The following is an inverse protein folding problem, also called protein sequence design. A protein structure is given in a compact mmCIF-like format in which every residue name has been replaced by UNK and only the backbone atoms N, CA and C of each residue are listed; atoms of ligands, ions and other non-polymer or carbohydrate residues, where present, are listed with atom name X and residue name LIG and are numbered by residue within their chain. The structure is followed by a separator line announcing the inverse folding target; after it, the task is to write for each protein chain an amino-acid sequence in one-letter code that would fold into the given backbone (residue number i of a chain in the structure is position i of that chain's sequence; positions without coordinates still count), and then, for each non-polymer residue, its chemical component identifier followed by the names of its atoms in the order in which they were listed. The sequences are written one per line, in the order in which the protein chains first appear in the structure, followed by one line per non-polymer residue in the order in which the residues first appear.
data_IF_789443238146
#
_entry.id   IF_789443238146
#
_cell.length_a   1.000
_cell.length_b   1.000
_cell.length_c   1.000
_cell.angle_alpha   90.00
_cell.angle_beta   90.00
_cell.angle_gamma   90.00
#
_symmetry.space_group_name_H-M   'P 1'
#
loop_
_entity.id
_entity.type
_entity.pdbx_description
1 polymer ?
#
# COMPACT_ATOMS: atom_id res chain seq x y z
N UNK A 1 -16.12 -10.54 -6.73
CA UNK A 1 -14.82 -10.44 -7.85
C UNK A 1 -14.18 -9.70 -8.69
N UNK A 2 -15.26 -8.94 -9.10
CA UNK A 2 -15.25 -7.90 -9.86
C UNK A 2 -14.44 -6.70 -8.92
N UNK A 3 -15.30 -6.28 -7.72
CA UNK A 3 -15.27 -5.59 -6.71
C UNK A 3 -14.03 -5.38 -5.73
N UNK A 4 -13.35 -6.36 -5.57
CA UNK A 4 -11.83 -6.62 -5.35
C UNK A 4 -10.84 -6.35 -6.40
N UNK A 5 -11.22 -6.74 -7.39
CA UNK A 5 -10.29 -6.02 -8.56
C UNK A 5 -10.27 -4.64 -8.80
N UNK A 6 -11.76 -4.09 -8.59
CA UNK A 6 -12.01 -2.44 -8.80
C UNK A 6 -11.31 -1.81 -7.67
N UNK A 7 -11.22 -2.24 -6.45
CA UNK A 7 -10.46 -1.64 -5.30
C UNK A 7 -8.90 -2.07 -5.77
N UNK A 8 -8.20 -2.65 -6.03
CA UNK A 8 -7.06 -3.17 -6.12
C UNK A 8 -6.31 -1.76 -7.07
N UNK A 9 -7.30 -1.79 -8.12
CA UNK A 9 -7.13 -0.52 -9.33
C UNK A 9 -6.97 0.80 -8.82
N UNK A 10 -8.32 1.44 -7.89
CA UNK A 10 -8.12 2.35 -7.54
C UNK A 10 -6.88 2.70 -6.66
N UNK A 11 -7.05 1.72 -5.70
CA UNK A 11 -5.68 1.86 -4.93
C UNK A 11 -3.96 1.74 -5.38
N UNK A 12 -4.58 1.19 -6.54
CA UNK A 12 -2.83 1.68 -7.43
C UNK A 12 -2.80 2.55 -8.06
N UNK A 13 -4.03 3.03 -8.39
CA UNK A 13 -3.77 4.70 -9.26
C UNK A 13 -3.37 5.89 -7.98
N UNK A 14 -3.93 5.46 -6.89
CA UNK A 14 -3.62 6.19 -5.64
C UNK A 14 -2.19 6.16 -5.43
N UNK A 15 -1.70 4.87 -5.33
CA UNK A 15 0.00 4.84 -4.82
C UNK A 15 0.83 5.44 -5.92
N UNK A 16 0.25 5.14 -7.58
CA UNK A 16 1.43 5.65 -8.36
C UNK A 16 1.17 7.16 -8.40
N UNK A 17 -0.16 7.71 -8.26
CA UNK A 17 0.49 8.92 -8.09
C UNK A 17 1.09 10.14 -6.99
N UNK A 18 0.83 8.83 -5.44
CA UNK A 18 1.62 9.41 -3.74
C UNK A 18 2.35 9.23 -4.70
N UNK A 19 2.90 8.52 -5.15
CA UNK A 19 4.57 8.30 -5.76
C UNK A 19 5.47 8.65 -6.50
N UNK A 20 4.94 9.61 -7.07
CA UNK A 20 4.93 10.82 -8.44
C UNK A 20 4.99 12.00 -7.62
N UNK A 21 3.90 12.38 -7.03
CA UNK A 21 3.56 13.94 -6.60
C UNK A 21 4.22 13.64 -4.80
N UNK A 22 4.46 12.71 -4.33
CA UNK A 22 5.55 13.38 -3.34
C UNK A 22 6.97 13.92 -3.34
N UNK A 23 7.24 12.93 -4.26
CA UNK A 23 8.78 13.75 -4.60
C UNK A 23 9.02 14.79 -5.40
N UNK A 24 7.81 15.51 -5.56
CA UNK A 24 8.26 17.03 -5.77
C UNK A 24 7.90 18.33 -4.75
N UNK A 25 9.26 18.54 -4.40
CA UNK A 25 9.80 19.36 -3.34
C UNK A 25 8.02 20.05 -2.84
N UNK A 26 7.55 20.96 -3.20
CA UNK A 26 6.91 21.81 -3.15
C UNK A 26 5.44 21.13 -2.96
N UNK A 27 5.48 19.63 -3.30
CA UNK A 27 4.06 19.21 -2.93
C UNK A 27 3.70 19.02 -0.81
N UNK A 28 2.75 18.96 -0.69
CA UNK A 28 2.50 18.68 1.26
C UNK A 28 2.77 17.11 1.22
N UNK A 29 3.56 16.90 1.75
CA UNK A 29 3.56 15.72 2.53
C UNK A 29 2.51 14.91 3.69
N UNK A 30 2.69 13.69 3.27
CA UNK A 30 1.67 13.15 4.12
C UNK A 30 2.34 12.50 5.42
N UNK A 31 1.46 12.00 6.60
CA UNK A 31 1.22 11.52 7.61
C UNK A 31 1.61 10.17 7.30
N UNK A 32 2.21 9.14 7.05
CA UNK A 32 2.20 7.90 6.63
C UNK A 32 2.72 6.61 7.83
N UNK A 33 4.00 7.24 7.98
CA UNK A 33 4.63 6.15 8.95
C UNK A 33 4.69 7.34 10.35
N UNK A 34 5.13 8.99 10.55
CA UNK A 34 5.19 9.58 11.34
C UNK A 34 3.74 10.20 11.37
N UNK A 35 3.50 10.99 12.46
CA UNK A 35 2.86 11.89 12.42
C UNK A 35 3.20 13.50 12.85
N UNK A 36 2.96 14.44 12.02
CA UNK A 36 3.25 15.74 12.38
C UNK A 36 2.18 16.69 11.81
N UNK A 37 1.32 16.92 13.06
CA UNK A 37 0.25 18.11 12.96
C UNK A 37 0.19 19.32 11.69
N UNK A 38 1.48 19.75 11.22
CA UNK A 38 1.60 20.98 10.16
C UNK A 38 1.20 20.79 9.16
N UNK A 39 1.57 18.95 8.85
CA UNK A 39 1.41 18.47 7.56
C UNK A 39 -0.46 18.54 6.70
N UNK A 40 -1.51 18.31 7.54
CA UNK A 40 -3.05 18.31 7.17
C UNK A 40 -2.93 20.03 7.13
N UNK A 41 -2.80 20.33 8.02
CA UNK A 41 -2.74 22.20 7.97
C UNK A 41 -2.45 23.02 7.02
N UNK A 42 -1.38 22.65 6.18
CA UNK A 42 -0.34 23.05 4.92
C UNK A 42 -1.64 22.68 3.74
N UNK A 43 -2.29 21.19 3.76
CA UNK A 43 -2.96 20.98 2.78
C UNK A 43 -4.39 21.40 2.89
N UNK A 44 -5.09 21.73 4.36
CA UNK A 44 -5.74 22.44 4.30
C UNK A 44 -5.82 23.83 3.76
N UNK A 45 -4.83 24.66 3.60
CA UNK A 45 -4.08 26.07 3.50
C UNK A 45 -4.45 26.14 2.09
N UNK A 46 -3.58 24.88 1.43
CA UNK A 46 -3.25 24.61 -0.11
C UNK A 46 -5.04 24.60 -0.83
N UNK A 47 -5.68 23.81 0.02
CA UNK A 47 -7.15 23.75 -0.61
C UNK A 47 -7.99 25.16 -0.34
N UNK A 48 -8.08 25.62 0.71
CA UNK A 48 -8.53 26.85 0.90
C UNK A 48 -8.08 28.44 -0.17
N UNK A 49 -6.67 28.31 -0.76
CA UNK A 49 -5.90 29.02 -1.50
C UNK A 49 -6.40 29.00 -2.74
N UNK A 50 -7.13 27.80 -2.91
CA UNK A 50 -6.67 26.98 -4.57
C UNK A 50 -5.94 26.91 -5.11
N UNK A 51 -4.81 26.71 -4.26
CA UNK A 51 -3.55 26.05 -4.80
C UNK A 51 -3.05 25.68 -6.26
N UNK A 52 -2.62 26.23 -7.70
CA UNK A 52 -2.82 25.63 -9.02
C UNK A 52 -2.33 24.39 -9.24
N UNK A 53 -1.46 24.08 -8.31
CA UNK A 53 -0.94 22.71 -7.82
C UNK A 53 -1.97 21.15 -6.88
N UNK A 54 -3.02 21.89 -6.39
CA UNK A 54 -4.09 21.59 -5.37
C UNK A 54 -4.17 19.47 -5.32
N UNK A 55 -4.07 19.66 -7.18
CA UNK A 55 -4.42 18.09 -7.50
C UNK A 55 -3.31 17.54 -7.15
N UNK A 56 -1.95 17.83 -7.00
CA UNK A 56 -0.43 17.06 -6.39
C UNK A 56 -0.68 17.49 -4.92
N UNK A 57 -0.55 18.23 -4.34
CA UNK A 57 -0.83 17.84 -3.17
C UNK A 57 -1.95 17.37 -2.51
N UNK A 58 -2.67 16.72 -2.81
CA UNK A 58 -3.91 16.45 -2.62
C UNK A 58 -3.54 14.79 -3.04
N UNK A 59 -3.30 14.58 -4.09
CA UNK A 59 -2.44 13.12 -4.23
C UNK A 59 -1.36 12.54 -3.14
N UNK A 60 -0.10 13.67 -3.36
CA UNK A 60 0.86 13.45 -2.74
C UNK A 60 0.00 13.00 -1.22
N UNK A 61 -0.71 14.08 -0.53
CA UNK A 61 -0.62 13.39 0.51
C UNK A 61 -2.20 12.67 0.89
N UNK A 62 -2.75 12.15 0.43
CA UNK A 62 -4.23 10.80 0.56
C UNK A 62 -3.45 9.63 -0.13
N UNK A 63 -2.43 9.81 -1.48
CA UNK A 63 -2.58 8.75 -2.20
C UNK A 63 -1.90 7.41 -2.12
N UNK A 64 -1.15 7.70 -0.45
CA UNK A 64 -0.73 6.66 -0.15
C UNK A 64 -1.44 5.51 0.50
N UNK A 65 -2.99 6.06 0.96
CA UNK A 65 -4.07 5.38 1.37
C UNK A 65 -4.46 3.96 0.52
N UNK A 66 -3.93 4.09 -0.35
CA UNK A 66 -3.74 2.59 -1.62
C UNK A 66 -3.29 1.71 -0.81
N UNK A 67 -2.33 1.99 0.05
CA UNK A 67 -2.01 1.07 0.67
C UNK A 67 -2.47 0.02 2.25
N UNK A 68 -3.50 0.66 3.02
CA UNK A 68 -4.40 0.16 3.69
C UNK A 68 -5.63 -0.47 2.98
N UNK A 69 -5.82 -0.07 1.53
CA UNK A 69 -6.47 -0.82 0.94
C UNK A 69 -6.18 -2.23 0.18
N UNK A 70 -4.99 -2.33 -0.12
CA UNK A 70 -4.44 -3.90 -0.52
C UNK A 70 -4.02 -4.35 0.58
N UNK A 71 -3.62 -3.89 2.10
CA UNK A 71 -3.55 -4.98 3.16
C UNK A 71 -4.59 -5.57 3.21
N UNK A 72 -6.46 -4.44 3.48
CA UNK A 72 -7.12 -5.59 3.71
C UNK A 72 -7.76 -6.12 2.09
N UNK A 73 -7.30 -5.97 1.12
CA UNK A 73 -7.84 -6.99 0.32
C UNK A 73 -7.01 -7.67 0.44
N UNK A 74 -5.96 -8.30 0.67
CA UNK A 74 -5.07 -9.03 1.21
C UNK A 74 -5.63 -10.33 2.31
N UNK A 75 -5.72 -9.42 3.50
CA UNK A 75 -6.55 -9.90 4.62
C UNK A 75 -7.85 -10.92 3.91
N UNK A 76 -8.55 -10.64 3.43
CA UNK A 76 -9.57 -10.59 2.76
C UNK A 76 -9.45 -11.76 1.70
N UNK A 77 -8.30 -11.89 0.85
CA UNK A 77 -8.67 -12.99 -0.01
C UNK A 77 -7.97 -14.14 0.53
N UNK A 78 -6.75 -14.34 1.53
CA UNK A 78 -7.02 -15.18 2.38
C UNK A 78 -7.68 -15.87 3.53
N UNK A 79 -8.57 -15.05 3.66
CA UNK A 79 -9.71 -16.28 4.43
C UNK A 79 -10.76 -16.56 3.52
N UNK A 80 -10.51 -15.91 2.35
CA UNK A 80 -11.79 -16.49 1.19
C UNK A 80 -11.12 -17.92 0.35
N UNK A 81 -9.53 -17.85 0.47
CA UNK A 81 -8.70 -18.16 -0.19
C UNK A 81 -8.66 -19.90 0.92
N UNK A 82 -8.23 -19.83 1.99
CA UNK A 82 -8.00 -21.16 2.68
C UNK A 82 -8.92 -21.21 4.26
N UNK A 83 -9.86 -20.36 3.95
CA UNK A 83 -10.52 -20.74 4.84
C UNK A 83 -12.23 -21.22 4.45
N UNK A 84 -12.79 -20.46 3.55
CA UNK A 84 -13.58 -20.96 3.02
C UNK A 84 -13.74 -21.52 1.41
N UNK A 85 -12.70 -21.66 0.76
CA UNK A 85 -12.96 -22.46 -0.51
C UNK A 85 -11.74 -23.51 -0.29
N UNK A 86 -10.90 -23.66 0.73
CA UNK A 86 -9.57 -24.96 0.77
C UNK A 86 -10.85 -25.57 2.30
N UNK A 87 -10.62 -26.86 1.96
CA UNK A 87 -11.29 -27.37 3.18
C UNK A 87 -10.00 -28.58 3.87
N UNK A 88 -9.23 -28.50 3.31
CA UNK A 88 -8.00 -29.22 3.98
C UNK A 88 -7.38 -28.09 5.11
N UNK A 89 -6.56 -28.35 6.08
CA UNK A 89 -5.64 -27.53 6.58
C UNK A 89 -4.48 -27.11 6.02
N UNK A 90 -4.13 -26.27 5.78
CA UNK A 90 -2.69 -25.96 5.12
C UNK A 90 -1.05 -25.74 6.20
N UNK A 91 0.14 -26.39 6.13
CA UNK A 91 0.63 -26.66 6.60
C UNK A 91 1.67 -25.30 6.68
N UNK A 92 2.06 -24.63 8.10
CA UNK A 92 3.02 -23.87 7.93
C UNK A 92 3.78 -23.11 7.20
N UNK A 93 4.95 -24.04 7.14
CA UNK A 93 6.09 -23.78 6.66
C UNK A 93 5.88 -24.00 4.53
N UNK A 94 4.83 -24.81 4.25
CA UNK A 94 4.40 -24.41 2.97
C UNK A 94 3.68 -23.43 2.30
N UNK A 95 3.12 -22.98 3.44
CA UNK A 95 2.02 -21.71 2.88
C UNK A 95 3.16 -20.69 2.96
N UNK A 96 3.85 -20.22 4.15
CA UNK A 96 5.27 -19.49 4.28
C UNK A 96 5.75 -18.99 3.16
N UNK A 97 6.26 -20.52 2.88
CA UNK A 97 7.47 -20.82 1.28
C UNK A 97 6.83 -20.46 0.09
N UNK A 98 5.42 -21.00 -0.05
CA UNK A 98 4.80 -20.43 -1.32
C UNK A 98 4.59 -19.03 -1.29
N UNK A 99 4.55 -18.00 -0.09
CA UNK A 99 3.87 -17.05 -0.44
C UNK A 99 4.87 -15.97 -0.43
N UNK A 100 6.23 -16.52 0.41
CA UNK A 100 7.55 -15.56 0.34
C UNK A 100 8.08 -15.79 -1.04
N UNK A 101 7.80 -17.10 -1.87
CA UNK A 101 8.29 -17.62 -2.73
C UNK A 101 7.29 -16.52 -4.30
N UNK A 102 5.76 -16.56 -3.82
CA UNK A 102 5.38 -15.49 -4.92
C UNK A 102 5.92 -13.96 -4.74
N UNK A 103 5.82 -13.51 -3.50
CA UNK A 103 6.53 -11.73 -3.28
C UNK A 103 8.04 -12.18 -3.95
N UNK A 104 8.81 -13.15 -3.68
CA UNK A 104 10.22 -12.61 -4.63
C UNK A 104 10.28 -12.78 -5.95
N UNK A 105 9.23 -13.85 -6.87
CA UNK A 105 8.79 -14.02 -8.26
C UNK A 105 8.70 -11.99 -8.69
N UNK A 106 7.72 -11.70 -8.28
CA UNK A 106 7.10 -10.66 -8.09
C UNK A 106 8.31 -9.04 -7.99
N UNK A 107 9.19 -9.15 -7.01
CA UNK A 107 9.78 -8.33 -7.06
C UNK A 107 11.16 -8.58 -7.52
N UNK A 108 11.66 -9.33 -7.95
CA UNK A 108 12.88 -9.78 -8.34
C UNK A 108 12.86 -9.03 -9.67
N UNK A 109 12.29 -9.58 -10.88
CA UNK A 109 12.30 -8.58 -12.01
C UNK A 109 12.28 -6.74 -11.85
N UNK A 110 11.66 -6.33 -10.86
CA UNK A 110 11.49 -5.26 -11.15
C UNK A 110 12.50 -4.60 -10.16
N UNK A 111 13.22 -5.05 -9.42
CA UNK A 111 14.27 -5.01 -8.92
C UNK A 111 15.64 -4.74 -9.09
N UNK A 112 15.62 -6.03 -10.57
CA UNK A 112 16.86 -6.07 -11.36
C UNK A 112 16.53 -4.54 -12.51
N UNK A 113 15.40 -4.30 -12.89
CA UNK A 113 15.18 -3.48 -13.57
C UNK A 113 15.49 -2.36 -13.09
N UNK A 114 14.93 -1.85 -11.44
CA UNK A 114 15.30 -0.48 -11.66
C UNK A 114 16.63 -0.28 -11.41
N UNK A 115 17.34 -1.72 -10.51
CA UNK A 115 18.87 -1.79 -10.58
C UNK A 115 19.89 -1.36 -11.95
N UNK A 116 19.66 -1.64 -12.93
CA UNK A 116 20.22 -1.31 -14.29
C UNK A 116 19.71 0.16 -14.45
N UNK A 117 18.50 0.28 -14.63
CA UNK A 117 18.29 1.57 -14.43
C UNK A 117 18.55 2.69 -13.87
N UNK A 118 18.80 2.13 -12.62
CA UNK A 118 19.07 3.43 -11.46
C UNK A 118 21.13 3.48 -12.01
N UNK A 119 21.61 2.35 -12.31
CA UNK A 119 22.95 2.52 -12.41
C UNK A 119 23.33 2.85 -14.08
N UNK A 120 22.82 2.90 -14.60
CA UNK A 120 23.14 3.26 -15.84
C UNK A 120 22.31 5.05 -15.93
N UNK A 121 21.79 5.44 -15.06
CA UNK A 121 21.15 6.87 -14.71
C UNK A 121 22.42 7.78 -14.25
N UNK A 122 22.83 8.95 -14.58
CA UNK A 122 24.64 9.39 -14.14
C UNK A 122 23.99 10.45 -12.80
N UNK A 123 22.88 10.40 -12.24
CA UNK A 123 22.48 10.54 -11.05
C UNK A 123 21.85 9.45 -10.24
N UNK A 124 22.18 7.94 -10.63
CA UNK A 124 21.05 6.97 -10.45
C UNK A 124 21.64 6.81 -8.56
N UNK A 125 20.97 5.33 -8.29
CA UNK A 125 21.31 5.21 -6.74
C UNK A 125 22.71 4.09 -6.68
N UNK A 126 23.56 4.53 -6.07
CA UNK A 126 24.45 3.72 -6.44
C UNK A 126 25.22 2.75 -5.03
N UNK A 127 23.92 2.95 -3.96
CA UNK A 127 23.90 2.37 -2.54
C UNK A 127 23.90 0.53 -2.34
N UNK A 128 23.93 -0.33 -3.74
CA UNK A 128 23.81 -1.38 -3.53
C UNK A 128 24.67 -2.55 -2.84
N UNK A 129 25.24 -1.87 -0.86
CA UNK A 129 25.67 -3.11 -0.84
C UNK A 129 25.39 -4.56 -0.89
N UNK A 130 26.19 -5.50 -0.37
CA UNK A 130 25.53 -6.90 -0.33
C UNK A 130 24.54 -7.66 0.71
N UNK A 131 24.92 -6.45 1.88
CA UNK A 131 23.94 -7.06 2.47
C UNK A 131 22.36 -6.06 2.73
N UNK A 132 22.70 -5.04 2.18
CA UNK A 132 21.14 -4.55 2.09
C UNK A 132 20.67 -4.94 0.84
N UNK A 133 21.25 -5.82 -0.62
CA UNK A 133 20.76 -6.43 -1.25
C UNK A 133 20.12 -8.09 -0.85
N UNK A 134 20.48 -8.56 0.18
CA UNK A 134 20.23 -9.89 0.95
C UNK A 134 19.19 -9.35 1.82
N UNK A 135 19.00 -8.39 2.44
CA UNK A 135 18.05 -7.75 3.12
C UNK A 135 16.79 -7.69 2.59
N UNK A 136 16.84 -6.82 1.38
CA UNK A 136 16.10 -7.15 0.38
C UNK A 136 15.26 -7.99 -0.33
N UNK A 137 16.17 -9.18 -0.49
CA UNK A 137 15.89 -10.56 -1.36
C UNK A 137 15.11 -11.37 -0.09
N UNK A 138 15.50 -11.64 1.15
CA UNK A 138 14.90 -11.97 2.28
C UNK A 138 14.06 -11.23 2.95
N UNK A 139 13.21 -10.46 2.39
CA UNK A 139 12.47 -9.38 2.78
C UNK A 139 12.28 -9.13 3.91
N UNK A 140 13.37 -8.78 4.71
CA UNK A 140 13.67 -8.22 6.05
C UNK A 140 14.24 -6.90 6.24
N UNK A 141 14.25 -6.13 5.41
CA UNK A 141 14.60 -4.17 5.15
C UNK A 141 13.51 -3.69 5.80
N UNK A 142 12.39 -3.95 6.26
CA UNK A 142 11.37 -3.43 7.92
C UNK A 142 12.25 -3.16 9.02
N UNK A 143 13.07 -4.19 9.22
CA UNK A 143 13.52 -4.44 10.18
C UNK A 143 14.63 -3.54 10.58
N UNK A 144 14.86 -2.95 9.79
CA UNK A 144 16.44 -1.92 9.31
C UNK A 144 15.96 -0.77 9.76
N UNK A 145 16.40 0.17 10.27
CA UNK A 145 16.49 1.81 10.23
C UNK A 145 16.13 2.56 8.89
N UNK A 146 14.95 3.08 8.62
CA UNK A 146 14.86 3.66 6.82
C UNK A 146 14.28 2.86 6.25
N UNK A 147 13.48 2.08 6.35
CA UNK A 147 13.46 1.20 5.38
C UNK A 147 13.37 1.66 3.91
N UNK A 148 12.71 2.65 3.85
CA UNK A 148 12.43 3.07 2.13
C UNK A 148 13.58 3.85 1.41
N UNK A 149 14.44 4.14 2.24
CA UNK A 149 16.06 5.30 1.92
C UNK A 149 16.72 4.10 1.90
N UNK A 150 17.35 2.92 2.91
CA UNK A 150 18.14 2.17 3.26
C UNK A 150 19.09 1.49 1.45
N UNK A 151 17.87 1.05 1.03
CA UNK A 151 18.13 0.59 -0.40
C UNK A 151 16.72 0.77 -1.52
N UNK A 152 16.86 1.21 -2.50
CA UNK A 152 16.08 1.36 -3.69
C UNK A 152 15.62 -0.02 -4.82
N UNK A 153 14.18 0.02 -4.79
CA UNK A 153 13.41 1.48 -5.15
C UNK A 153 12.98 1.52 -3.54
N UNK A 154 12.58 2.47 -2.99
CA UNK A 154 12.16 2.77 -1.77
C UNK A 154 10.99 1.54 -1.76
N UNK A 155 9.56 1.63 -2.66
CA UNK A 155 8.60 1.22 -2.00
C UNK A 155 8.24 -0.31 -2.09
N UNK A 156 9.50 -0.80 -2.05
CA UNK A 156 9.85 -2.21 -1.92
C UNK A 156 10.02 -2.98 -0.55
N UNK A 157 9.80 -2.13 0.81
CA UNK A 157 9.73 -2.29 1.83
C UNK A 157 8.35 -2.63 2.06
N UNK A 158 7.23 -2.39 0.87
CA UNK A 158 6.03 -3.55 1.47
C UNK A 158 5.57 -5.17 0.88
N UNK A 159 6.79 -5.59 0.46
CA UNK A 159 7.54 -7.18 0.33
C UNK A 159 7.27 -7.77 1.68
N UNK A 160 8.28 -6.65 2.33
CA UNK A 160 8.45 -7.51 3.91
C UNK A 160 7.58 -7.16 4.62
N UNK A 161 6.87 -6.34 4.74
CA UNK A 161 5.65 -6.16 5.75
C UNK A 161 4.21 -7.16 5.32
N UNK A 162 4.16 -7.65 3.97
CA UNK A 162 3.28 -8.61 3.48
C UNK A 162 3.98 -9.55 4.06
N UNK A 163 5.06 -10.16 3.70
CA UNK A 163 5.33 -11.92 4.38
C UNK A 163 5.14 -11.59 5.97
N UNK A 164 5.78 -10.50 6.74
CA UNK A 164 5.51 -10.63 8.06
C UNK A 164 3.79 -10.65 8.37
N UNK A 165 2.69 -9.94 7.53
CA UNK A 165 1.32 -9.96 7.27
C UNK A 165 1.13 -11.51 7.33
N UNK A 166 1.49 -12.09 6.48
CA UNK A 166 1.62 -13.68 6.12
C UNK A 166 1.75 -14.97 6.69
N UNK A 167 2.89 -14.56 7.46
CA UNK A 167 3.42 -15.55 8.97
C UNK A 167 2.45 -15.15 10.21
N UNK A 168 1.91 -13.93 10.25
CA UNK A 168 1.26 -13.56 11.09
C UNK A 168 -0.30 -14.47 11.00
N UNK A 169 -0.97 -14.31 9.68
CA UNK A 169 -1.82 -14.74 9.14
C UNK A 169 -1.65 -16.23 9.57
N UNK A 170 -0.79 -16.95 9.66
CA UNK A 170 -1.02 -18.44 9.12
C UNK A 170 -0.70 -18.70 10.84
N UNK A 171 0.25 -18.51 11.66
CA UNK A 171 0.57 -18.67 12.60
C UNK A 171 -0.57 -18.68 13.38
N UNK A 172 -0.86 -17.35 13.53
CA UNK A 172 -1.81 -16.46 14.92
C UNK A 172 -3.28 -17.07 14.73
N UNK A 173 -3.60 -16.01 13.24
CA UNK A 173 -5.38 -16.24 12.93
C UNK A 173 -5.78 -16.95 12.06
N UNK A 174 -5.03 -17.59 11.08
CA UNK A 174 -5.89 -18.61 10.34
C UNK A 174 -6.61 -20.03 10.85
N UNK A 175 -7.91 -19.56 10.70
CA UNK A 175 -8.91 -20.72 11.37
C UNK A 175 -9.10 -20.77 13.04
N UNK A 176 -8.39 -19.06 13.61
CA UNK A 176 -9.19 -18.86 14.97
C UNK A 176 -10.46 -18.23 14.80
N UNK A 177 -11.11 -17.69 15.65
CA UNK A 177 -12.04 -16.96 16.14
C UNK A 177 -12.00 -15.62 16.14
N UNK A 178 -12.92 -14.87 15.60
CA UNK A 178 -12.42 -13.42 15.22
C UNK A 178 -12.46 -12.57 16.33
N UNK A 179 -12.53 -12.91 17.68
CA UNK A 179 -12.36 -12.54 18.64
C UNK A 179 -10.43 -12.36 18.77
N UNK A 180 -9.63 -13.43 18.55
CA UNK A 180 -8.41 -13.39 18.51
C UNK A 180 -8.11 -12.23 17.43
N UNK A 181 -8.16 -12.14 16.21
CA UNK A 181 -8.12 -11.02 15.18
C UNK A 181 -8.41 -10.13 15.82
N UNK A 182 -9.61 -9.63 16.78
CA UNK A 182 -9.86 -8.14 16.92
C UNK A 182 -9.07 -7.85 18.53
N UNK A 183 -8.36 -8.83 19.14
CA UNK A 183 -7.52 -8.83 20.14
C UNK A 183 -6.33 -8.15 19.71
N UNK A 184 -5.93 -8.84 18.16
CA UNK A 184 -4.48 -8.43 18.05
C UNK A 184 -4.27 -7.07 17.30
N UNK A 185 -5.21 -6.76 16.57
CA UNK A 185 -5.94 -5.49 16.10
C UNK A 185 -5.86 -4.63 17.21
N UNK A 186 -6.13 -4.61 18.85
CA UNK A 186 -6.52 -3.61 19.06
C UNK A 186 -4.94 -3.36 20.22
N UNK A 187 -4.01 -5.12 20.40
CA UNK A 187 -2.94 -4.60 20.66
C UNK A 187 -2.08 -3.92 19.80
N UNK A 188 -1.89 -4.23 18.69
CA UNK A 188 -1.35 -3.42 17.58
C UNK A 188 -1.80 -2.30 17.25
N UNK A 189 -3.03 -1.82 17.48
CA UNK A 189 -3.04 -0.32 17.62
C UNK A 189 -2.64 0.66 18.87
N UNK A 190 -2.77 -0.19 20.15
CA UNK A 190 -2.78 0.29 21.61
C UNK A 190 -1.03 0.05 21.21
N UNK A 191 -0.15 -0.54 20.61
CA UNK A 191 1.43 -0.51 20.58
C UNK A 191 1.87 0.99 19.99
N UNK A 192 1.16 1.10 18.74
CA UNK A 192 1.02 2.43 18.06
C UNK A 192 0.86 3.81 18.89
N UNK A 193 -0.33 3.71 19.65
CA UNK A 193 -0.54 4.63 20.72
C UNK A 193 0.50 5.00 21.99
N UNK A 194 1.43 4.09 22.09
CA UNK A 194 1.96 4.38 23.60
C UNK A 194 3.53 5.09 22.51
N UNK A 195 3.42 5.14 21.36
CA UNK A 195 4.46 5.65 20.75
C UNK A 195 4.26 6.65 20.25
N UNK A 196 3.42 8.33 20.73
CA UNK A 196 3.23 8.71 20.00
C UNK A 196 4.29 9.96 19.12
N UNK A 197 4.29 10.71 18.74
CA UNK A 197 6.14 11.05 17.88
C UNK A 197 6.73 12.14 19.60
N UNK A 198 6.23 12.18 20.07
CA UNK A 198 6.35 13.18 21.23
C UNK A 198 7.58 12.33 22.44
N UNK A 199 7.63 11.21 21.95
CA UNK A 199 8.28 9.87 22.78
C UNK A 199 9.78 10.18 22.21
N UNK A 200 9.53 10.68 20.93
CA UNK A 200 11.48 10.46 20.50
C UNK A 200 11.87 11.54 19.73
N UNK A 201 12.70 12.10 19.29
CA UNK A 201 12.81 12.81 18.00
C UNK A 201 12.63 12.54 16.93
N UNK A 202 11.59 13.15 16.19
CA UNK A 202 11.41 13.12 14.78
C UNK A 202 10.40 11.36 14.82
N UNK A 203 10.01 10.54 15.66
CA UNK A 203 9.08 9.58 16.05
C UNK A 203 9.61 8.40 15.40
N UNK A 204 10.51 8.45 15.29
CA UNK A 204 11.42 7.30 14.99
C UNK A 204 11.03 5.67 15.50
N UNK A 205 10.66 5.46 16.69
CA UNK A 205 10.17 4.55 17.23
C UNK A 205 8.85 3.87 16.67
N UNK A 206 8.01 4.71 16.31
CA UNK A 206 6.27 4.88 15.46
C UNK A 206 7.04 4.45 13.98
N UNK A 207 7.80 5.01 13.50
CA UNK A 207 7.78 4.87 12.19
C UNK A 207 8.63 3.12 11.84
N UNK A 208 9.39 3.17 12.76
CA UNK A 208 9.60 1.69 12.42
C UNK A 208 8.25 0.53 12.69
N UNK A 209 7.85 1.06 13.66
CA UNK A 209 6.37 0.07 14.30
C UNK A 209 5.18 -0.22 12.94
N UNK A 210 5.54 1.23 12.44
CA UNK A 210 4.64 1.21 11.20
C UNK A 210 4.71 0.78 10.11
N UNK A 211 6.31 0.68 9.97
CA UNK A 211 6.69 -0.09 8.71
C UNK A 211 6.53 -1.51 8.70
N UNK A 212 6.18 -1.98 10.00
CA UNK A 212 6.13 -3.37 10.15
C UNK A 212 4.75 -4.09 10.65
N UNK A 213 4.10 -5.06 10.81
CA UNK A 213 3.09 -6.02 10.37
C UNK A 213 2.26 -5.07 12.07
N UNK A 214 2.35 -4.33 12.46
CA UNK A 214 1.90 -3.85 13.45
C UNK A 214 1.00 -2.66 13.03
N UNK A 215 2.20 -1.79 11.75
CA UNK A 215 1.20 -0.64 11.72
C UNK A 215 0.45 -1.38 10.59
N UNK A 216 0.00 -2.39 10.18
CA UNK A 216 -0.44 -3.24 9.24
C UNK A 216 -1.58 -3.90 9.37
N UNK A 217 -1.45 -3.91 10.76
CA UNK A 217 -2.70 -5.15 11.35
C UNK A 217 -4.10 -4.63 10.99
N UNK A 218 -4.17 -3.31 11.65
CA UNK A 218 -5.47 -2.65 11.10
C UNK A 218 -6.80 -3.30 10.06
N UNK A 219 -5.93 -2.38 8.93
CA UNK A 219 -6.36 -2.49 8.19
C UNK A 219 -6.65 -4.58 7.14
N UNK A 220 -5.28 -4.53 7.40
CA UNK A 220 -5.15 -6.39 6.96
C UNK A 220 -6.15 -7.04 7.76
N UNK A 221 -6.22 -6.93 9.43
CA UNK A 221 -7.11 -7.50 10.51
C UNK A 221 -8.64 -7.54 9.79
N UNK A 222 -8.99 -5.73 9.52
CA UNK A 222 -10.14 -5.57 8.95
C UNK A 222 -10.54 -6.67 7.94
N UNK A 223 -9.97 -6.69 6.92
CA UNK A 223 -10.22 -7.35 5.77
C UNK A 223 -10.62 -8.77 6.05
N UNK A 224 -9.83 -9.33 6.78
CA UNK A 224 -10.16 -10.88 7.77
C UNK A 224 -11.56 -10.55 8.39
N UNK A 225 -11.90 -9.75 9.03
CA UNK A 225 -13.22 -9.81 9.89
C UNK A 225 -14.53 -9.47 8.84
N UNK A 226 -13.77 -8.85 7.63
CA UNK A 226 -15.13 -8.61 6.97
C UNK A 226 -15.05 -9.80 5.92
N UNK A 227 -14.01 -10.32 5.67
CA UNK A 227 -14.11 -11.65 4.41
C UNK A 227 -14.93 -12.71 5.59
N UNK A 228 -15.29 -12.42 7.17
CA UNK A 228 -15.62 -13.76 7.84
C UNK A 228 -17.25 -13.62 8.32
N UNK A 229 -17.20 -11.90 8.13
CA UNK A 229 -18.56 -11.46 8.63
C UNK A 229 -19.22 -10.17 7.74
N UNK A 230 -18.71 -9.97 6.86
CA UNK A 230 -19.17 -8.76 5.92
C UNK A 230 -20.47 -8.83 5.65
N UNK A 231 -21.49 -8.59 5.54
CA UNK A 231 -22.46 -8.35 4.95
C UNK A 231 -22.88 -7.17 3.73
N UNK A 232 -24.00 -7.78 2.93
CA UNK A 232 -24.05 -6.78 1.99
C UNK A 232 -25.15 -5.12 2.70
N UNK A 233 -24.74 -4.01 2.19
CA UNK A 233 -25.36 -3.39 3.52
C UNK A 233 -26.48 -2.41 1.85
N UNK A 234 -27.63 -1.70 2.49
CA UNK A 234 -28.47 -1.08 1.23
C UNK A 234 -27.44 0.08 1.34
N UNK A 235 -28.04 0.76 -0.17
CA UNK A 235 -27.33 2.04 -0.66
C UNK A 235 -27.72 3.10 -0.49
N UNK A 236 -28.73 3.24 0.76
CA UNK A 236 -28.27 4.50 1.72
C UNK A 236 -27.33 4.11 2.81
N UNK A 237 -27.32 3.30 3.31
CA UNK A 237 -26.44 3.19 4.52
C UNK A 237 -24.90 3.03 4.38
N UNK A 238 -24.59 2.42 2.34
CA UNK A 238 -23.38 2.36 1.28
C UNK A 238 -22.95 3.90 1.42
N UNK A 239 -24.37 4.74 1.43
CA UNK A 239 -23.83 6.01 0.96
C UNK A 239 -23.38 7.05 2.37
N UNK A 240 -23.80 6.59 3.32
CA UNK A 240 -23.52 7.34 4.69
C UNK A 240 -22.41 6.86 5.06
N UNK A 241 -22.06 6.03 4.73
CA UNK A 241 -20.67 5.02 5.38
C UNK A 241 -19.55 6.30 4.63
N UNK A 242 -19.15 6.34 3.09
CA UNK A 242 -18.58 7.32 2.23
C UNK A 242 -18.83 8.79 2.69
N UNK A 243 -19.43 9.16 2.99
CA UNK A 243 -19.63 10.53 4.02
C UNK A 243 -19.28 10.88 4.84
N UNK A 244 -19.47 10.18 5.64
CA UNK A 244 -18.78 10.01 7.35
C UNK A 244 -17.62 9.56 7.73
N UNK A 245 -17.14 8.15 6.59
CA UNK A 245 -15.42 7.76 6.12
C UNK A 245 -14.88 9.10 5.36
N UNK A 246 -15.11 10.14 4.59
CA UNK A 246 -14.41 10.80 3.80
C UNK A 246 -14.50 12.26 4.92
N UNK A 247 -15.55 12.55 5.65
CA UNK A 247 -15.16 13.29 6.84
C UNK A 247 -14.49 13.17 8.12
N UNK A 248 -14.27 11.51 8.53
CA UNK A 248 -13.02 11.13 9.24
C UNK A 248 -11.79 11.02 9.16
N UNK A 249 -11.53 10.84 7.77
CA UNK A 249 -10.79 10.66 6.78
C UNK A 249 -9.75 11.92 7.14
N UNK A 250 -10.66 13.25 6.33
CA UNK A 250 -10.22 14.56 6.43
C UNK A 250 -9.67 15.14 8.07
N UNK A 251 -10.87 15.48 8.74
CA UNK A 251 -10.52 15.66 10.11
C UNK A 251 -9.90 14.86 10.99
N UNK A 252 -9.88 13.65 10.68
CA UNK A 252 -8.80 12.72 11.79
C UNK A 252 -7.55 12.44 11.40
N UNK A 253 -7.29 13.02 10.37
CA UNK A 253 -5.29 13.54 10.00
C UNK A 253 -4.78 14.63 10.32
N UNK A 254 -5.99 15.37 11.19
CA UNK A 254 -5.13 16.81 12.31
C UNK A 254 -5.07 16.30 13.64
N UNK A 255 -5.03 14.98 13.98
CA UNK A 255 -4.93 14.76 15.81
C UNK A 255 -3.94 13.16 15.03
N UNK A 256 -3.38 13.01 16.28
CA UNK A 256 -2.27 12.22 16.18
C UNK A 256 -3.61 10.84 16.68
N UNK A 257 -4.37 10.72 17.79
CA UNK A 257 -5.16 9.58 18.17
C UNK A 257 -6.12 9.27 16.86
N UNK A 258 -6.49 10.33 16.76
CA UNK A 258 -7.75 9.75 15.38
C UNK A 258 -7.12 9.37 14.01
N UNK A 259 -5.63 10.01 13.79
CA UNK A 259 -4.86 9.67 13.02
C UNK A 259 -4.76 8.01 12.51
N UNK A 260 -4.48 7.61 13.47
CA UNK A 260 -4.05 5.98 13.76
C UNK A 260 -5.32 5.10 13.30
N UNK A 261 -6.93 5.45 13.33
CA UNK A 261 -7.69 4.85 12.83
C UNK A 261 -8.15 5.25 11.22
N UNK A 262 -7.54 6.53 10.96
CA UNK A 262 -8.04 6.93 9.39
C UNK A 262 -7.26 5.48 8.47
N UNK A 263 -6.86 5.04 8.56
CA UNK A 263 -6.94 3.49 7.62
C UNK A 263 -8.18 2.81 7.62
N UNK A 264 -8.70 2.76 8.43
CA UNK A 264 -9.97 1.75 9.32
C UNK A 264 -11.02 2.65 7.83
N UNK A 265 -11.29 3.69 8.25
CA UNK A 265 -12.26 4.63 7.43
C UNK A 265 -11.93 4.39 5.99
N UNK A 266 -10.46 4.55 5.74
CA UNK A 266 -10.06 4.63 3.96
C UNK A 266 -10.81 2.87 3.67
N UNK A 267 -10.67 2.18 4.21
CA UNK A 267 -11.23 0.69 3.47
C UNK A 267 -12.31 0.45 3.73
N UNK A 268 -13.05 1.31 4.65
CA UNK A 268 -14.50 1.05 4.87
C UNK A 268 -15.30 1.70 3.71
N UNK A 269 -14.96 3.44 3.72
CA UNK A 269 -15.46 4.32 2.74
C UNK A 269 -14.94 3.46 1.01
N UNK A 270 -13.80 2.69 0.67
CA UNK A 270 -13.75 2.44 -0.48
C UNK A 270 -14.42 1.15 -0.85
N UNK A 271 -14.87 0.51 -0.12
CA UNK A 271 -15.53 -1.07 0.05
C UNK A 271 -17.08 -0.13 -0.15
N UNK A 272 -17.84 0.71 0.58
CA UNK A 272 -18.85 1.32 0.44
C UNK A 272 -18.91 1.87 -0.61
N UNK A 273 -17.84 2.41 -1.82
CA UNK A 273 -17.83 3.22 -2.87
C UNK A 273 -18.43 2.12 -4.30
N UNK A 274 -17.07 0.81 -3.73
CA UNK A 274 -17.89 0.21 -4.53
C UNK A 274 -18.85 -0.42 -4.42
N UNK A 275 -19.39 -0.63 -3.83
CA UNK A 275 -20.87 -1.08 -3.61
C UNK A 275 -22.13 0.43 -4.07
N UNK A 276 -21.71 1.37 -4.59
CA UNK A 276 -22.22 2.78 -4.72
C UNK A 276 -22.50 2.40 -6.43
N UNK A 277 -21.29 2.21 -7.06
CA UNK A 277 -20.66 2.74 -8.45
C UNK A 277 -21.41 0.85 -9.20
N UNK A 278 -21.94 1.18 -10.32
CA UNK A 278 -22.73 0.34 -11.38
C UNK A 278 -21.32 -0.65 -11.73
N UNK A 279 -21.48 -1.80 -12.17
CA UNK A 279 -20.86 -2.62 -12.23
C UNK A 279 -19.91 -2.63 -13.62
N UNK A 280 -20.52 -1.95 -14.75
CA UNK A 280 -20.41 -1.35 -16.14
C UNK A 280 -19.03 -0.36 -15.66
N UNK A 281 -19.48 0.79 -15.14
CA UNK A 281 -18.45 1.74 -14.59
C UNK A 281 -17.16 1.27 -13.66
N UNK A 282 -17.23 0.09 -13.22
CA UNK A 282 -16.24 -0.02 -12.51
C UNK A 282 -15.07 -1.03 -13.40
N UNK A 283 -15.52 -1.08 -14.97
CA UNK A 283 -15.01 -2.03 -15.64
C UNK A 283 -13.23 -0.80 -16.35
N UNK A 284 -13.13 0.04 -16.04
CA UNK A 284 -11.69 0.64 -16.10
C UNK A 284 -10.97 0.06 -14.84
N UNK A 285 -11.32 0.20 -13.76
CA UNK A 285 -10.64 -0.13 -12.30
C UNK A 285 -10.26 -1.37 -12.31
N UNK A 286 -11.36 -2.44 -12.77
CA UNK A 286 -11.19 -3.88 -12.92
C UNK A 286 -9.98 -4.01 -13.93
N UNK A 287 -9.80 -3.06 -14.78
CA UNK A 287 -8.38 -3.14 -15.82
C UNK A 287 -7.16 -3.22 -15.32
N UNK A 288 -6.97 -1.73 -14.27
CA UNK A 288 -6.07 -1.51 -13.57
C UNK A 288 -5.28 -2.63 -12.25
N UNK A 289 -6.85 -3.33 -11.73
CA UNK A 289 -6.59 -4.39 -10.57
C UNK A 289 -5.93 -5.44 -11.45
N UNK A 290 -6.31 -5.57 -12.40
CA UNK A 290 -5.32 -6.95 -13.40
C UNK A 290 -4.39 -6.31 -13.72
N UNK A 291 -3.70 -5.64 -13.86
CA UNK A 291 -2.09 -5.18 -13.98
C UNK A 291 -1.53 -4.26 -12.28
N UNK A 292 -1.91 -4.38 -11.54
CA UNK A 292 -1.40 -3.71 -10.30
C UNK A 292 -0.48 -4.48 -10.10
N UNK A 293 -0.50 -5.28 -9.61
CA UNK A 293 1.29 -6.08 -8.92
C UNK A 293 2.07 -5.70 -10.62
N UNK A 294 1.73 -5.93 -11.68
CA UNK A 294 2.97 -5.32 -12.35
C UNK A 294 2.91 -3.39 -12.07
N UNK A 295 2.41 -2.85 -12.24
CA UNK A 295 2.46 -1.45 -11.70
C UNK A 295 3.33 -0.98 -10.48
N UNK A 296 2.58 -1.85 -9.18
CA UNK A 296 3.29 -1.34 -8.43
C UNK A 296 5.15 -1.73 -8.52
N UNK A 297 5.22 -2.96 -8.97
CA UNK A 297 6.59 -3.03 -8.87
C UNK A 297 7.34 -2.25 -10.45
N UNK A 298 6.78 -1.67 -11.20
CA UNK A 298 7.18 -0.74 -12.27
C UNK A 298 7.62 0.55 -12.48
N UNK A 299 6.38 1.14 -11.46
CA UNK A 299 6.68 2.43 -11.58
C UNK A 299 7.36 3.31 -10.78
N UNK A 300 8.39 2.95 -9.59
CA UNK A 300 9.84 3.26 -9.68
C UNK A 300 10.41 3.43 -10.83
N UNK A 301 10.72 2.78 -11.48
CA UNK A 301 11.56 2.81 -12.51
C UNK A 301 11.40 3.93 -13.84
N UNK A 302 9.98 4.16 -13.92
CA UNK A 302 9.41 5.52 -14.78
C UNK A 302 9.25 6.29 -13.96
N UNK A 303 9.16 6.16 -13.07
CA UNK A 303 9.48 7.73 -12.01
C UNK A 303 11.09 8.28 -11.70
N UNK A 304 11.65 7.24 -11.60
CA UNK A 304 13.44 7.59 -11.63
C UNK A 304 13.86 8.55 -13.05
N UNK A 305 13.57 7.72 -14.46
CA UNK A 305 13.53 8.69 -15.46
C UNK A 305 12.60 9.66 -15.63
N UNK A 306 11.51 9.94 -15.08
CA UNK A 306 10.55 11.20 -16.01
C UNK A 306 10.68 12.15 -14.65
N UNK A 307 10.36 12.26 -14.08
CA UNK A 307 10.23 12.90 -12.68
C UNK A 307 11.34 14.58 -12.64
N UNK A 308 12.19 13.88 -13.44
CA UNK A 308 13.01 15.39 -14.01
C UNK A 308 12.43 16.18 -15.08
N UNK A 309 11.21 15.84 -15.66
CA UNK A 309 10.52 16.60 -16.67
C UNK A 309 10.11 17.40 -15.46
N UNK A 310 9.34 17.11 -14.31
CA UNK A 310 8.37 17.92 -13.63
C UNK A 310 9.69 19.10 -13.20
N UNK A 311 11.07 18.44 -12.74
CA UNK A 311 12.09 19.59 -11.67
C UNK A 311 12.19 20.94 -13.09
N UNK A 312 11.91 20.40 -13.97
CA UNK A 312 12.27 21.53 -14.82
C UNK A 312 11.11 22.14 -15.53
N UNK A 313 9.81 22.51 -14.67
CA UNK A 313 8.83 22.91 -14.54
C UNK A 313 7.63 22.70 -15.15
N UNK A 314 7.60 21.22 -16.07
CA UNK A 314 6.94 20.87 -16.76
C UNK A 314 5.94 19.49 -15.71
N UNK A 315 5.27 20.22 -14.82
CA UNK A 315 4.63 19.14 -13.82
C UNK A 315 3.35 18.15 -14.31
N UNK A 316 2.36 18.68 -14.86
CA UNK A 316 1.60 17.90 -15.45
C UNK A 316 1.73 17.14 -16.26
N UNK A 317 2.78 17.98 -17.60
CA UNK A 317 3.23 16.89 -18.43
C UNK A 317 4.51 15.73 -18.48
N UNK A 318 4.81 16.16 -16.81
CA UNK A 318 5.90 15.10 -16.33
C UNK A 318 4.88 13.98 -15.58
N UNK A 319 3.85 14.26 -15.09
CA UNK A 319 2.85 12.90 -14.20
C UNK A 319 2.33 12.35 -15.51
N UNK A 320 1.69 13.22 -16.27
CA UNK A 320 0.43 12.19 -17.29
C UNK A 320 1.93 10.55 -18.14
N UNK A 321 3.06 12.13 -18.72
CA UNK A 321 4.13 10.98 -19.17
C UNK A 321 4.25 9.91 -18.49
N UNK A 322 4.65 10.25 -17.04
CA UNK A 322 5.16 8.95 -15.64
C UNK A 322 3.85 7.93 -15.90
N UNK A 323 2.29 8.53 -15.79
CA UNK A 323 1.67 7.39 -15.89
C UNK A 323 1.34 6.77 -16.93
N UNK A 324 1.69 7.12 -18.41
CA UNK A 324 1.44 6.28 -19.77
C UNK A 324 2.51 5.45 -19.36
N UNK A 325 3.73 6.03 -19.18
CA UNK A 325 5.03 4.68 -19.54
C UNK A 325 5.28 3.84 -18.27
N UNK A 326 4.11 4.14 -16.88
CA UNK A 326 4.04 3.09 -16.11
C UNK A 326 3.15 2.16 -16.63
N UNK A 327 2.39 2.56 -17.01
CA UNK A 327 1.05 0.99 -17.81
C UNK A 327 1.90 0.36 -19.07
N UNK A 328 2.17 0.98 -19.84
CA UNK A 328 3.15 0.49 -20.94
C UNK A 328 4.36 -0.55 -20.35
N UNK A 329 5.09 -0.31 -19.32
CA UNK A 329 5.72 -0.80 -18.71
C UNK A 329 5.21 -2.19 -17.96
N UNK A 330 4.59 -2.12 -17.39
CA UNK A 330 3.69 -2.59 -16.87
C UNK A 330 3.05 -3.88 -17.46
N UNK A 331 2.45 -3.62 -18.42
CA UNK A 331 1.72 -4.49 -19.69
C UNK A 331 3.35 -4.97 -20.15
N UNK A 332 4.42 -4.63 -20.23
CA UNK A 332 5.48 -5.72 -21.27
C UNK A 332 5.97 -6.13 -20.00
N UNK A 333 5.82 -5.58 -19.09
CA UNK A 333 6.19 -6.53 -17.93
C UNK A 333 5.45 -8.22 -17.33
N UNK A 334 4.25 -7.58 -17.16
CA UNK A 334 3.33 -8.41 -17.33
C UNK A 334 3.37 -9.72 -18.45
N UNK A 335 3.90 -9.54 -19.86
CA UNK A 335 4.32 -10.24 -20.77
C UNK A 335 5.47 -11.36 -20.64
N UNK A 336 6.44 -10.29 -20.21
CA UNK A 336 7.69 -11.29 -19.45
C UNK A 336 7.49 -12.20 -18.67
N UNK A 337 6.63 -11.73 -17.39
CA UNK A 337 6.50 -12.47 -16.48
C UNK A 337 5.77 -13.71 -16.12
N UNK A 338 5.11 -14.05 -17.60
CA UNK A 338 4.67 -15.39 -18.03
C UNK A 338 5.56 -16.27 -18.09
N UNK A 339 7.00 -16.09 -18.56
CA UNK A 339 7.68 -16.87 -18.91
C UNK A 339 8.60 -17.90 -17.26
N UNK A 340 7.99 -17.30 -16.23
CA UNK A 340 8.51 -17.75 -15.17
C UNK A 340 7.81 -18.26 -14.00
N UNK A 341 8.54 -19.54 -13.78
CA UNK A 341 7.80 -20.15 -13.14
C UNK A 341 6.74 -20.03 -12.20
N UNK A 342 5.83 -19.95 -11.80
CA UNK A 342 4.67 -20.31 -10.82
C UNK A 342 5.19 -20.90 -9.84
N UNK A 343 4.74 -20.21 -8.32
CA UNK A 343 5.52 -21.28 -6.97
C UNK A 343 3.99 -22.17 -7.06
N UNK A 344 3.90 -23.52 -6.54
CA UNK A 344 2.98 -24.13 -6.24
C UNK A 344 3.25 -24.45 -4.53
N UNK A 345 1.37 -24.17 -4.23
CA UNK A 345 1.47 -24.85 -2.90
C UNK A 345 1.56 -25.95 -3.21
N UNK A 346 2.43 -26.92 -1.89
CA UNK A 346 2.42 -28.47 -1.77
C UNK A 346 1.00 -28.42 -0.54
N UNK A 347 -0.07 -28.93 -0.53
CA UNK A 347 -0.83 -28.80 0.50
C UNK A 347 -0.59 -30.22 1.19
#
# INVERSE_FOLDING_TARGET
MAESKALRGIAILGIILHNYCHFLGFAVKENEYTFTASKPRQLLERMLTLDDNLFIHVMSFFGHYGVPVFLFISGFGLVYKYERSTPTRVRALPFIGFHYAKLLRLMFLGYIGFAVVSYLHPHGYHGYTVGRVIAQLLMYINLMLDPDHIIKPGPYWYFGLMLQLYIVYRLVLYRRSSAVTLALIVLCTAVQAFFPPSVDEGGEILNRIRYNFIGGMLPFGAGILYARHGRNLPLPINLTIVVVSAFIVFIGSFYFWSWLFVPLFIVTGAVATMKLIPDKALAPCVWFGAISSALFVMHPITREIIIKMSYRGYIYTGLITYIVASILLAWLFKLMFRYIPKPKLKI
#
